data_IF_275122612285
#
_entry.id   IF_275122612285
#
_cell.length_a   1.000
_cell.length_b   1.000
_cell.length_c   1.000
_cell.angle_alpha   90.00
_cell.angle_beta   90.00
_cell.angle_gamma   90.00
#
_symmetry.space_group_name_H-M   'P 1'
#
loop_
_entity.id
_entity.type
_entity.pdbx_description
1 polymer ?
#
# COMPACT_ATOMS: atom_id res chain seq x y z
N UNK A 1 -21.91 3.28 4.21
CA UNK A 1 -20.86 2.88 3.09
C UNK A 1 -19.72 3.68 3.93
N UNK A 2 -18.67 2.21 3.50
CA UNK A 2 -17.58 2.02 4.68
C UNK A 2 -16.31 3.00 3.94
N UNK A 3 -15.36 3.86 4.97
CA UNK A 3 -14.24 4.58 3.87
C UNK A 3 -13.34 3.41 4.00
N UNK A 4 -12.26 3.54 3.26
CA UNK A 4 -11.05 2.80 2.27
C UNK A 4 -10.15 4.04 2.20
N UNK A 5 -9.07 3.88 3.33
CA UNK A 5 -8.17 4.71 3.40
C UNK A 5 -6.78 4.51 2.13
N UNK A 6 -6.37 4.97 1.21
CA UNK A 6 -5.32 3.93 0.43
C UNK A 6 -4.18 5.03 -0.08
N UNK A 7 -3.14 4.59 -0.47
CA UNK A 7 -2.07 4.92 -0.76
C UNK A 7 -1.12 4.20 -1.91
N UNK A 8 -0.17 4.42 -2.71
CA UNK A 8 0.49 3.69 -3.24
C UNK A 8 2.42 3.75 -3.28
N UNK A 9 2.61 3.33 -4.10
CA UNK A 9 4.24 3.26 -3.69
C UNK A 9 4.95 2.42 -5.17
N UNK A 10 5.98 3.21 -6.03
CA UNK A 10 6.05 2.92 -6.94
C UNK A 10 5.63 3.66 -8.38
N UNK A 11 4.59 4.28 -8.66
CA UNK A 11 4.09 4.61 -9.50
C UNK A 11 4.80 5.51 -10.06
N UNK A 12 5.01 5.42 -11.38
CA UNK A 12 6.11 6.15 -12.43
C UNK A 12 5.37 6.49 -13.67
N UNK A 13 4.09 6.94 -13.59
CA UNK A 13 3.06 6.96 -14.84
C UNK A 13 2.86 5.62 -15.46
N UNK A 14 2.93 6.00 -17.29
CA UNK A 14 2.89 4.75 -17.55
C UNK A 14 4.24 3.85 -18.13
N UNK A 15 5.35 4.30 -17.57
CA UNK A 15 6.86 3.41 -17.32
C UNK A 15 6.83 2.45 -16.50
N UNK A 16 6.44 0.98 -17.66
CA UNK A 16 7.01 -0.01 -16.69
C UNK A 16 8.01 -0.98 -16.54
N UNK A 17 9.33 -0.23 -17.80
CA UNK A 17 10.54 -1.11 -17.94
C UNK A 17 11.17 0.39 -17.88
N UNK A 18 12.52 0.19 -17.35
CA UNK A 18 13.50 1.44 -16.90
C UNK A 18 13.27 2.64 -16.40
N UNK A 19 12.16 2.01 -15.08
CA UNK A 19 12.43 3.15 -14.03
C UNK A 19 12.90 3.18 -13.10
N UNK A 20 12.74 3.91 -11.77
CA UNK A 20 13.55 3.28 -10.66
C UNK A 20 12.78 2.22 -9.72
N UNK A 21 11.72 1.70 -9.97
CA UNK A 21 11.10 1.18 -9.14
C UNK A 21 10.56 -0.22 -10.16
N UNK A 22 10.61 -1.41 -10.27
CA UNK A 22 10.10 -2.60 -10.79
C UNK A 22 8.69 -3.23 -10.22
N UNK A 23 8.46 -2.60 -8.98
CA UNK A 23 7.19 -3.12 -8.86
C UNK A 23 6.10 -1.54 -7.96
N UNK A 24 5.38 -2.16 -8.74
CA UNK A 24 3.77 -0.85 -8.21
C UNK A 24 3.25 -1.52 -7.23
N UNK A 25 2.72 -1.11 -6.40
CA UNK A 25 1.71 -1.26 -5.13
C UNK A 25 1.00 -0.11 -4.52
N UNK A 26 -0.08 -0.63 -4.30
CA UNK A 26 -1.30 0.17 -3.80
C UNK A 26 -1.93 -0.61 -2.51
N UNK A 27 -1.91 0.33 -1.48
CA UNK A 27 -2.48 -0.28 -0.01
C UNK A 27 -3.67 0.07 0.09
N UNK A 28 -4.47 -0.53 0.54
CA UNK A 28 -5.89 0.12 1.43
C UNK A 28 -6.24 -0.25 2.73
N UNK A 29 -6.43 0.13 3.69
CA UNK A 29 -6.77 0.32 5.45
C UNK A 29 -8.27 0.56 5.12
N UNK A 30 -9.14 -0.56 6.03
CA UNK A 30 -10.30 -0.22 6.57
C UNK A 30 -10.18 -0.02 7.90
N UNK A 31 -9.27 0.50 8.77
CA UNK A 31 -9.58 0.99 10.12
C UNK A 31 -10.31 2.30 10.50
N UNK A 32 -11.21 2.02 11.42
CA UNK A 32 -11.84 3.33 12.04
C UNK A 32 -10.63 4.60 12.42
N UNK A 33 -10.75 6.05 12.04
CA UNK A 33 -10.13 6.87 12.20
C UNK A 33 -8.91 6.92 13.81
N UNK A 34 -9.88 6.97 14.40
CA UNK A 34 -9.30 6.59 16.51
C UNK A 34 -8.35 5.50 15.85
N UNK A 35 -8.48 4.59 15.40
CA UNK A 35 -7.70 2.96 15.40
C UNK A 35 -6.83 3.27 14.99
N UNK A 36 -6.54 4.09 13.74
CA UNK A 36 -5.55 4.14 13.17
C UNK A 36 -4.36 5.55 13.61
N UNK A 37 -4.99 6.22 14.44
CA UNK A 37 -4.27 7.35 14.89
C UNK A 37 -3.64 6.90 15.84
N UNK A 38 -3.89 5.75 16.74
CA UNK A 38 -3.49 5.02 17.99
C UNK A 38 -2.45 4.23 17.31
N UNK A 39 -2.29 3.88 16.27
CA UNK A 39 -1.71 2.89 15.96
C UNK A 39 -0.33 3.56 15.32
N UNK A 40 -0.46 4.55 14.27
CA UNK A 40 0.37 5.78 14.09
C UNK A 40 1.51 6.20 15.93
N UNK A 41 0.25 6.60 16.20
CA UNK A 41 0.64 6.94 17.67
C UNK A 41 2.19 6.02 18.42
N UNK A 42 1.62 5.00 18.72
CA UNK A 42 2.03 4.10 18.74
C UNK A 42 3.36 3.50 18.05
N UNK A 43 3.40 3.61 16.61
CA UNK A 43 4.67 3.28 15.86
C UNK A 43 5.67 4.52 16.56
N UNK A 44 5.02 5.71 16.40
CA UNK A 44 5.85 6.36 16.34
C UNK A 44 6.52 6.79 17.73
N UNK A 45 6.21 6.08 18.69
CA UNK A 45 5.95 5.67 20.44
C UNK A 45 7.93 4.66 20.23
N UNK A 46 7.32 3.51 19.57
CA UNK A 46 8.75 2.13 19.23
C UNK A 46 10.37 2.99 18.64
N UNK A 47 9.26 3.57 17.99
CA UNK A 47 10.66 4.37 16.49
C UNK A 47 11.57 4.69 17.32
N UNK A 48 10.84 5.80 18.44
CA UNK A 48 11.50 6.80 18.91
C UNK A 48 12.63 8.28 18.26
N UNK A 49 12.40 8.20 16.93
CA UNK A 49 12.92 9.54 16.13
C UNK A 49 12.39 10.54 16.31
N UNK A 50 13.32 11.57 15.90
CA UNK A 50 12.69 13.22 15.97
C UNK A 50 12.20 13.30 14.34
N UNK A 51 12.25 12.05 13.80
CA UNK A 51 10.82 12.91 12.38
C UNK A 51 10.23 13.04 12.53
N UNK A 52 9.06 14.18 12.02
CA UNK A 52 8.04 14.90 11.69
C UNK A 52 6.99 14.27 10.86
N UNK A 53 7.72 13.11 9.60
CA UNK A 53 7.22 12.34 8.91
C UNK A 53 7.92 11.16 8.90
N UNK A 54 7.43 9.99 8.91
CA UNK A 54 7.58 8.61 8.22
C UNK A 54 7.48 7.80 6.88
N UNK A 55 8.03 7.77 6.34
CA UNK A 55 8.07 7.29 5.05
C UNK A 55 8.56 5.48 5.48
N UNK A 56 7.63 4.89 4.57
CA UNK A 56 8.10 3.23 4.56
C UNK A 56 9.59 2.82 4.70
N UNK A 57 10.84 3.88 4.50
CA UNK A 57 11.88 3.40 4.23
C UNK A 57 12.54 3.85 5.89
N UNK A 58 11.76 4.32 6.64
CA UNK A 58 12.22 4.21 7.59
C UNK A 58 11.78 2.81 8.86
N UNK A 59 10.54 2.65 8.61
CA UNK A 59 10.22 1.13 9.21
C UNK A 59 11.33 -0.04 8.71
N UNK A 60 11.60 0.07 7.40
CA UNK A 60 12.60 -0.64 6.90
C UNK A 60 13.91 -0.99 7.38
N UNK A 61 14.54 0.25 8.29
CA UNK A 61 15.41 0.02 8.83
C UNK A 61 15.81 -1.01 9.86
N UNK A 62 16.83 -1.97 9.75
CA UNK A 62 17.02 -3.16 11.06
C UNK A 62 16.77 -2.78 11.88
N UNK A 63 16.35 -1.53 13.02
CA UNK A 63 16.77 -1.21 14.14
C UNK A 63 14.83 -0.84 14.23
N UNK A 64 14.62 -0.86 13.31
CA UNK A 64 13.16 -0.88 13.79
C UNK A 64 11.86 -2.16 13.11
N UNK A 65 12.63 -3.52 13.08
CA UNK A 65 12.78 -4.70 12.65
C UNK A 65 11.21 -5.27 13.57
N UNK A 66 11.64 -5.01 14.96
CA UNK A 66 10.31 -5.58 15.92
C UNK A 66 8.98 -4.18 15.72
N UNK A 67 9.35 -3.60 15.36
CA UNK A 67 8.31 -2.11 15.15
C UNK A 67 7.52 -2.41 13.78
N UNK A 68 8.19 -2.70 12.99
CA UNK A 68 7.31 -3.28 11.70
C UNK A 68 6.59 -4.53 11.79
N UNK A 69 7.04 -5.94 12.34
CA UNK A 69 6.76 -7.36 12.65
C UNK A 69 5.62 -7.12 13.71
N UNK A 70 5.58 -6.00 15.07
CA UNK A 70 4.34 -5.32 15.28
C UNK A 70 3.47 -4.97 14.73
N UNK A 71 3.47 -4.14 13.89
CA UNK A 71 2.32 -3.41 12.93
C UNK A 71 1.66 -4.71 12.18
N UNK A 72 2.79 -5.43 11.21
CA UNK A 72 2.03 -6.10 10.29
C UNK A 72 1.83 -7.40 11.06
N UNK A 73 2.74 -8.06 11.70
CA UNK A 73 2.20 -9.38 12.31
C UNK A 73 1.21 -10.15 12.72
N UNK A 74 0.79 -10.76 12.96
CA UNK A 74 -0.25 -11.87 13.16
C UNK A 74 -1.46 -11.13 14.62
N UNK A 75 -0.47 -10.78 15.19
CA UNK A 75 -0.87 -10.14 16.23
C UNK A 75 -1.18 -8.28 16.10
N UNK A 76 -0.86 -7.93 15.13
CA UNK A 76 -1.11 -6.51 14.68
C UNK A 76 -1.75 -6.07 14.42
N UNK A 77 -2.04 -4.31 14.99
CA UNK A 77 -3.29 -3.46 14.94
C UNK A 77 -4.04 -3.04 13.30
N UNK A 78 -3.09 -3.83 12.28
CA UNK A 78 -3.81 -3.85 11.11
C UNK A 78 -4.10 -5.45 9.95
N UNK A 79 -3.93 -6.21 11.18
CA UNK A 79 -4.49 -7.53 10.16
C UNK A 79 -5.60 -6.95 10.17
N UNK A 80 -6.81 -7.96 8.95
CA UNK A 80 -7.67 -7.68 8.41
C UNK A 80 -8.19 -6.83 8.82
N UNK A 81 -7.76 -5.37 8.63
CA UNK A 81 -7.93 -4.63 8.25
C UNK A 81 -7.64 -3.72 6.96
N UNK A 82 -6.72 -4.37 6.55
CA UNK A 82 -5.75 -3.84 5.35
C UNK A 82 -5.64 -4.75 4.32
N UNK A 83 -5.00 -4.27 3.09
CA UNK A 83 -4.77 -4.80 1.79
C UNK A 83 -3.58 -4.08 0.83
N UNK A 84 -2.97 -5.04 0.40
CA UNK A 84 -2.08 -4.63 -0.92
C UNK A 84 -2.25 -5.17 -2.11
N UNK A 85 -2.30 -4.43 -3.16
CA UNK A 85 -2.07 -4.70 -4.38
C UNK A 85 -0.37 -4.35 -5.09
N UNK A 86 -0.01 -5.63 -5.45
CA UNK A 86 1.08 -5.52 -6.19
C UNK A 86 1.67 -6.02 -7.76
N UNK A 87 1.88 -4.92 -8.13
CA UNK A 87 2.45 -5.50 -9.30
C UNK A 87 3.82 -5.16 -9.72
N UNK A 88 4.48 -6.69 -10.79
CA UNK A 88 5.86 -6.43 -11.52
C UNK A 88 5.54 -5.92 -12.70
N UNK A 89 6.41 -4.83 -12.82
CA UNK A 89 5.61 -4.28 -14.16
C UNK A 89 6.39 -4.35 -15.33
N UNK A 90 7.56 -5.31 -15.05
CA UNK A 90 8.02 -6.01 -15.98
C UNK A 90 7.14 -7.16 -16.84
N UNK A 91 6.83 -7.70 -15.58
CA UNK A 91 5.16 -8.99 -15.81
C UNK A 91 4.48 -8.16 -16.80
N UNK A 92 3.90 -6.78 -16.51
CA UNK A 92 2.81 -6.08 -16.93
C UNK A 92 3.21 -5.96 -18.73
N UNK A 93 4.40 -5.20 -18.68
CA UNK A 93 5.20 -4.89 -20.02
C UNK A 93 5.28 -6.35 -21.37
N UNK A 94 5.76 -6.92 -20.52
CA UNK A 94 5.78 -8.49 -21.32
C UNK A 94 4.21 -9.04 -21.80
N UNK A 95 3.11 -8.56 -21.01
CA UNK A 95 1.99 -9.13 -21.49
C UNK A 95 1.17 -8.58 -22.15
N UNK A 96 1.38 -7.25 -22.83
CA UNK A 96 1.33 -6.10 -23.38
C UNK A 96 -0.25 -5.69 -23.14
N UNK A 97 -0.98 -6.05 -21.81
CA UNK A 97 -2.05 -4.82 -21.06
C UNK A 97 -1.77 -3.59 -21.39
N UNK A 98 -2.70 -3.25 -20.50
CA UNK A 98 -3.07 -2.01 -20.39
C UNK A 98 -1.90 -1.55 -19.30
N UNK A 99 -1.47 -0.31 -19.38
CA UNK A 99 -0.31 -0.06 -18.23
C UNK A 99 -0.89 1.09 -17.30
N UNK A 100 -1.77 1.13 -17.54
CA UNK A 100 -2.39 2.04 -16.54
C UNK A 100 -2.84 0.97 -14.87
N UNK A 101 -1.76 1.68 -14.01
CA UNK A 101 -1.26 0.69 -12.77
C UNK A 101 -2.82 1.35 -11.26
N UNK A 102 -3.23 2.66 -11.94
CA UNK A 102 -4.30 3.16 -10.56
C UNK A 102 -5.20 2.52 -10.68
N UNK A 103 -6.13 2.29 -11.91
CA UNK A 103 -7.26 2.10 -12.41
C UNK A 103 -7.74 0.66 -11.41
N UNK A 104 -6.79 -0.35 -12.25
CA UNK A 104 -6.67 -1.78 -11.57
C UNK A 104 -6.77 -1.80 -9.92
N UNK A 105 -5.72 -0.70 -9.63
CA UNK A 105 -5.26 -0.75 -8.07
C UNK A 105 -6.64 -0.40 -7.20
N UNK A 106 -7.49 0.55 -7.45
CA UNK A 106 -9.05 1.05 -6.77
C UNK A 106 -9.80 0.40 -7.39
N UNK A 107 -9.48 -1.04 -8.29
CA UNK A 107 -10.96 -1.73 -8.25
C UNK A 107 -10.48 -3.16 -7.54
N UNK A 108 -9.17 -3.25 -7.24
CA UNK A 108 -8.17 -4.06 -6.27
C UNK A 108 -9.13 -3.82 -4.99
N UNK A 109 -9.43 -2.87 -4.54
CA UNK A 109 -9.69 -2.35 -3.19
C UNK A 109 -11.62 -2.53 -3.37
N UNK A 110 -12.37 -2.40 -4.07
CA UNK A 110 -13.27 -2.63 -4.62
C UNK A 110 -13.96 -4.33 -4.74
N UNK A 111 -12.74 -4.85 -5.02
CA UNK A 111 -12.77 -6.34 -4.89
C UNK A 111 -12.80 -7.23 -3.32
N UNK A 112 -11.96 -6.58 -2.86
CA UNK A 112 -12.13 -7.07 -0.94
C UNK A 112 -13.14 -6.52 -0.40
N UNK A 113 -13.34 -5.13 -0.57
CA UNK A 113 -14.34 -4.92 0.70
C UNK A 113 -15.85 -4.71 -0.19
N UNK A 114 -16.00 -4.91 -1.59
CA UNK A 114 -17.38 -4.62 -1.67
C UNK A 114 -17.67 -3.13 -2.73
N UNK A 115 -18.41 -2.95 -3.51
CA UNK A 115 -18.54 -1.63 -3.80
C UNK A 115 -19.31 -0.41 -3.41
N UNK A 116 -19.89 -1.00 -2.35
CA UNK A 116 -20.84 0.25 -1.41
C UNK A 116 -19.11 1.10 0.07
N UNK A 117 -18.19 1.07 -0.18
CA UNK A 117 -17.39 2.21 0.25
C UNK A 117 -17.17 3.79 -0.44
N UNK A 118 -16.74 4.33 -0.05
CA UNK A 118 -15.67 5.63 -0.52
C UNK A 118 -14.36 5.11 -0.14
N UNK A 119 -13.89 5.33 -1.60
CA UNK A 119 -12.10 5.53 -1.49
C UNK A 119 -11.74 6.23 -0.95
N UNK A 120 -10.68 7.02 -0.08
CA UNK A 120 -9.98 8.19 0.86
C UNK A 120 -8.93 7.87 -0.08
N UNK A 121 -8.42 8.58 -0.75
CA UNK A 121 -7.01 8.41 -1.57
C UNK A 121 -6.16 9.77 -1.00
N UNK A 122 -4.35 9.28 -0.64
CA UNK A 122 -3.58 10.64 -1.16
C UNK A 122 -3.56 11.11 -2.23
N UNK A 123 -2.96 12.26 -2.31
CA UNK A 123 -2.88 13.09 -3.73
C UNK A 123 -2.47 12.48 -4.51
N UNK A 124 -2.77 11.89 -5.61
CA UNK A 124 -2.41 11.34 -6.80
C UNK A 124 -2.69 11.90 -8.22
N UNK A 125 -1.68 12.79 -8.53
CA UNK A 125 -2.45 13.91 -9.73
C UNK A 125 -3.24 12.84 -10.85
N UNK A 126 -2.66 11.92 -11.38
CA UNK A 126 -2.41 10.81 -12.20
C UNK A 126 -4.03 9.82 -12.73
N UNK A 127 -4.66 10.12 -10.98
CA UNK A 127 -6.08 10.19 -11.15
C UNK A 127 -7.16 11.15 -11.40
N UNK A 128 -7.15 11.26 -13.03
CA UNK A 128 -7.89 12.52 -13.70
C UNK A 128 -9.27 11.81 -13.56
N UNK A 129 -10.33 12.86 -14.02
CA UNK A 129 -11.74 12.21 -13.89
C UNK A 129 -12.26 11.24 -14.50
N UNK A 130 -11.83 11.16 -15.79
CA UNK A 130 -11.73 10.11 -16.64
C UNK A 130 -11.18 8.44 -16.50
N UNK A 131 -10.04 8.35 -15.24
CA UNK A 131 -9.88 7.13 -14.67
C UNK A 131 -10.54 7.09 -13.67
N UNK A 132 -11.16 8.29 -13.12
CA UNK A 132 -12.07 8.06 -11.73
C UNK A 132 -13.31 7.16 -12.28
N UNK A 133 -13.90 7.66 -13.53
CA UNK A 133 -15.10 7.41 -14.01
C UNK A 133 -15.09 6.01 -14.38
N UNK A 134 -13.61 5.12 -13.89
CA UNK A 134 -13.92 3.57 -14.37
C UNK A 134 -13.57 2.91 -13.04
N UNK A 135 -13.69 3.79 -12.03
CA UNK A 135 -13.98 3.03 -10.64
C UNK A 135 -15.45 2.62 -10.19
N UNK A 136 -15.82 1.58 -9.92
CA UNK A 136 -17.03 1.34 -9.45
C UNK A 136 -17.74 2.04 -7.98
N UNK A 137 -16.92 3.03 -7.64
CA UNK A 137 -17.12 3.67 -5.63
C UNK A 137 -16.94 5.15 -6.03
N UNK A 138 -17.44 6.17 -5.38
CA UNK A 138 -16.72 7.32 -5.61
C UNK A 138 -15.12 7.07 -4.55
N UNK A 139 -14.24 8.13 -5.15
CA UNK A 139 -13.17 8.16 -4.65
C UNK A 139 -12.73 10.09 -4.20
N UNK A 140 -12.34 10.33 -2.93
CA UNK A 140 -12.14 11.62 -2.72
C UNK A 140 -10.93 11.86 -1.89
N UNK A 141 -9.87 12.74 -2.00
CA UNK A 141 -8.36 12.92 -2.07
C UNK A 141 -8.35 13.05 -1.07
N UNK A 142 -7.24 13.14 0.21
CA UNK A 142 -6.93 13.68 1.25
C UNK A 142 -5.34 13.75 1.46
N UNK A 143 -4.83 15.27 1.96
CA UNK A 143 -3.12 14.84 2.74
C UNK A 143 -2.98 13.76 3.62
N UNK A 144 -1.92 12.93 3.38
CA UNK A 144 -1.42 11.88 4.28
C UNK A 144 -1.57 12.75 5.49
N UNK A 145 -0.89 13.78 5.74
CA UNK A 145 -0.83 14.86 7.43
C UNK A 145 -2.52 14.50 8.22
N UNK A 146 -3.57 14.43 7.44
CA UNK A 146 -4.73 15.01 8.14
C UNK A 146 -5.54 13.33 7.95
N UNK A 147 -4.67 12.12 7.62
CA UNK A 147 -5.58 10.87 7.70
C UNK A 147 -4.62 9.77 8.25
N UNK A 148 -4.70 9.71 9.43
CA UNK A 148 -3.26 8.76 9.71
C UNK A 148 -3.90 7.32 9.09
N UNK A 149 -5.16 7.06 8.53
CA UNK A 149 -5.30 5.99 7.76
C UNK A 149 -4.45 5.87 6.73
N UNK A 150 -4.32 6.94 5.48
CA UNK A 150 -3.47 6.81 4.81
C UNK A 150 -2.36 6.48 4.72
N UNK A 151 -1.70 6.80 6.18
CA UNK A 151 -0.30 6.97 6.54
C UNK A 151 0.26 6.03 6.91
N UNK A 152 -0.80 4.86 7.37
CA UNK A 152 -0.91 3.04 7.60
C UNK A 152 -0.56 2.31 5.65
N UNK A 153 -1.91 3.35 4.96
CA UNK A 153 -1.72 2.81 3.80
C UNK A 153 -0.36 2.85 3.46
N UNK A 154 0.41 3.71 3.33
CA UNK A 154 1.81 4.05 2.75
C UNK A 154 3.18 3.49 3.64
N UNK A 155 3.16 3.18 4.46
CA UNK A 155 3.90 2.07 5.56
C UNK A 155 3.58 0.81 4.75
N UNK A 156 2.22 0.30 4.59
CA UNK A 156 2.29 -1.14 3.86
C UNK A 156 2.22 -1.11 2.31
N UNK A 157 1.97 -0.14 1.84
CA UNK A 157 2.33 -0.21 0.27
C UNK A 157 4.32 -0.43 -0.13
N UNK A 158 4.46 0.81 0.92
CA UNK A 158 6.33 0.81 0.90
C UNK A 158 7.22 0.02 1.34
N UNK A 159 6.53 -0.81 2.15
CA UNK A 159 7.44 -2.07 2.63
C UNK A 159 6.87 -3.29 2.10
N UNK A 160 5.63 -3.26 1.16
CA UNK A 160 5.45 -5.02 0.38
C UNK A 160 5.94 -4.46 -1.19
N UNK A 161 5.57 -3.20 -1.44
CA UNK A 161 6.63 -2.90 -2.92
C UNK A 161 7.87 -3.23 -2.55
N UNK A 162 8.79 -2.69 -1.75
CA UNK A 162 10.36 -2.73 -1.03
C UNK A 162 10.41 -4.70 -0.90
N UNK A 163 9.87 -5.23 -0.46
CA UNK A 163 10.11 -6.77 0.25
C UNK A 163 9.43 -8.01 -0.97
N UNK A 164 8.65 -7.17 -2.14
CA UNK A 164 8.62 -7.85 -3.54
C UNK A 164 9.85 -7.41 -4.12
N UNK A 165 10.27 -6.35 -4.50
CA UNK A 165 11.45 -6.01 -5.69
C UNK A 165 12.25 -6.98 -5.09
N UNK A 166 12.60 -7.28 -3.74
CA UNK A 166 13.76 -7.79 -3.36
C UNK A 166 13.77 -9.55 -3.59
N UNK A 167 12.68 -9.60 -3.09
CA UNK A 167 12.07 -11.17 -3.95
C UNK A 167 12.36 -11.27 -5.40
N UNK A 168 12.31 -10.04 -6.40
CA UNK A 168 12.19 -10.18 -7.56
C UNK A 168 13.92 -10.22 -7.96
N UNK A 169 14.39 -9.43 -7.18
CA UNK A 169 16.04 -9.71 -6.85
C UNK A 169 16.41 -10.72 -6.48
N UNK A 170 15.88 -11.74 -6.05
CA UNK A 170 16.52 -13.35 -5.50
C UNK A 170 16.85 -12.99 -3.93
N UNK A 171 16.54 -12.08 -3.79
CA UNK A 171 17.19 -11.59 -1.91
C UNK A 171 15.59 -11.54 -1.28
N UNK A 172 14.58 -12.65 -0.98
CA UNK A 172 13.40 -12.60 -0.64
C UNK A 172 14.04 -12.40 1.32
N UNK A 173 12.78 -12.00 2.09
CA UNK A 173 13.20 -11.76 3.42
C UNK A 173 11.91 -12.33 3.93
N UNK A 174 12.04 -14.01 4.03
CA UNK A 174 11.17 -15.17 4.78
C UNK A 174 10.47 -14.13 5.22
N UNK A 175 10.97 -13.93 6.74
CA UNK A 175 9.69 -13.65 7.67
C UNK A 175 9.02 -12.47 7.53
N UNK A 176 9.72 -11.19 6.69
CA UNK A 176 8.99 -10.52 5.93
C UNK A 176 7.50 -10.84 5.24
N UNK A 177 7.99 -11.34 4.45
CA UNK A 177 7.17 -12.35 3.29
C UNK A 177 5.88 -12.84 4.16
N UNK A 178 6.02 -13.57 5.19
CA UNK A 178 4.91 -14.64 6.40
C UNK A 178 4.43 -13.08 6.59
N UNK A 179 5.02 -11.83 7.34
CA UNK A 179 4.11 -11.27 7.83
C UNK A 179 2.85 -10.66 6.91
N UNK A 180 3.59 -10.36 5.28
CA UNK A 180 2.66 -9.40 4.56
C UNK A 180 1.77 -10.50 4.12
N UNK A 181 1.81 -11.46 3.46
CA UNK A 181 0.86 -12.56 2.55
C UNK A 181 -0.45 -12.56 3.04
N UNK A 182 -0.43 -12.37 3.98
CA UNK A 182 -2.43 -12.16 4.85
C UNK A 182 -2.84 -11.04 4.29
N UNK A 183 -1.82 -10.07 3.61
CA UNK A 183 -2.19 -8.38 3.14
C UNK A 183 -2.51 -8.61 1.64
N UNK A 184 -1.74 -9.37 1.01
CA UNK A 184 -1.91 -9.37 -0.49
C UNK A 184 -3.01 -10.04 -1.11
N UNK A 185 -3.18 -9.09 -2.21
CA UNK A 185 -4.79 -9.02 -2.64
C UNK A 185 -4.26 -10.54 -3.66
N UNK A 186 -5.46 -11.02 -3.70
CA UNK A 186 -5.41 -12.09 -4.89
C UNK A 186 -5.39 -11.99 -6.36
N UNK A 187 -5.55 -10.68 -6.16
CA UNK A 187 -5.42 -9.86 -7.66
C UNK A 187 -3.77 -9.78 -8.30
N UNK A 188 -2.83 -9.82 -7.14
CA UNK A 188 -1.68 -9.30 -7.37
C UNK A 188 -0.80 -10.27 -8.46
N UNK A 189 -0.02 -9.63 -9.21
CA UNK A 189 0.69 -10.69 -9.69
C UNK A 189 2.41 -10.59 -9.46
N UNK A 190 2.93 -9.77 -8.22
CA UNK A 190 3.64 -10.11 -7.90
C UNK A 190 3.82 -10.57 -6.59
N UNK A 191 5.06 -11.28 -6.39
CA UNK A 191 5.03 -12.27 -5.18
C UNK A 191 6.20 -11.84 -4.15
N UNK A 192 5.56 -12.27 -2.71
CA UNK A 192 6.91 -11.95 -1.73
C UNK A 192 7.59 -12.95 -1.60
#
# INVERSE_FOLDING_TARGET
MREIACDESGYEGVRLVGGVTDVFAHAGVGLAPAAAAGCVAELRRRIRSPAEEYKANHLLRGKHRDTLLWLFGPAGPVLGHAHVHLVDKTALARSGADPDLLVPALRAVVAVWGADVVIVHDRQVALTPGRLARVPCPVRFVAASADARVQVADFLAGVARRAASEALAGRPDPELAAVLLPYVSATSDALL
#
